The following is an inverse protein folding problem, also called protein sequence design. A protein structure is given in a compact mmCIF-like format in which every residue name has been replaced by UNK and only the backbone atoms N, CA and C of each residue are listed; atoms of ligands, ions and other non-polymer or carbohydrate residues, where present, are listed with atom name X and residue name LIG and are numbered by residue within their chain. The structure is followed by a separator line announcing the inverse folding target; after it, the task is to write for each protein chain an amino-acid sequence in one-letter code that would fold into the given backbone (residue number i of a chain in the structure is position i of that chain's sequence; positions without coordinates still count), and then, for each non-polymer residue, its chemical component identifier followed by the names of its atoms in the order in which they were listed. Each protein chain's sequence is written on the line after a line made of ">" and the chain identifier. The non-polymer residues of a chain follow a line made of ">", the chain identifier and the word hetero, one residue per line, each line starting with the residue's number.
data_IF_754901720659
#
_entry.id   IF_754901720659
#
_cell.length_a   1.000
_cell.length_b   1.000
_cell.length_c   1.000
_cell.angle_alpha   90.00
_cell.angle_beta   90.00
_cell.angle_gamma   90.00
#
_symmetry.space_group_name_H-M   'P 1'
#
loop_
_entity.id
_entity.type
_entity.pdbx_description
1 polymer ?
#
# COMPACT_ATOMS: atom_id res chain seq x y z
N UNK A 1 25.40 0.27 61.69
CA UNK A 1 24.54 1.25 60.35
C UNK A 1 24.62 0.77 59.52
N UNK A 2 23.45 -0.50 58.99
CA UNK A 2 22.94 0.38 58.11
C UNK A 2 23.41 0.76 57.22
N UNK A 3 22.96 0.18 56.02
CA UNK A 3 22.18 -0.05 54.18
C UNK A 3 22.86 -0.95 53.85
N UNK A 4 22.57 -2.56 53.71
CA UNK A 4 21.58 -2.80 52.15
C UNK A 4 21.96 -2.29 50.54
N UNK A 5 22.11 -3.00 49.88
CA UNK A 5 22.01 -3.08 48.53
C UNK A 5 21.44 -4.17 48.29
N UNK A 6 20.13 -4.85 48.47
CA UNK A 6 20.01 -6.28 47.57
C UNK A 6 18.63 -6.04 46.26
N UNK A 7 19.37 -6.41 45.23
CA UNK A 7 18.94 -6.60 43.91
C UNK A 7 17.46 -6.70 43.92
N UNK A 8 16.79 -6.23 43.67
CA UNK A 8 15.37 -6.21 43.59
C UNK A 8 14.75 -7.28 42.12
N UNK A 9 14.90 -8.57 41.95
CA UNK A 9 14.30 -8.90 41.01
C UNK A 9 12.55 -9.32 40.93
N UNK A 10 12.02 -7.76 40.01
CA UNK A 10 11.01 -8.26 39.94
C UNK A 10 10.35 -9.54 39.27
N UNK A 11 10.53 -10.21 39.64
CA UNK A 11 9.77 -11.79 39.06
C UNK A 11 8.38 -11.45 38.78
N UNK A 12 7.73 -10.91 37.56
CA UNK A 12 6.26 -11.01 37.30
C UNK A 12 5.68 -12.56 37.39
N UNK A 13 5.43 -12.96 38.63
CA UNK A 13 4.39 -14.03 38.48
C UNK A 13 3.28 -13.58 37.58
N UNK A 14 3.16 -14.59 36.63
CA UNK A 14 1.96 -14.74 35.57
C UNK A 14 1.37 -16.07 36.36
N UNK A 15 0.00 -15.14 37.38
CA UNK A 15 -1.03 -15.75 37.57
C UNK A 15 -1.26 -16.71 36.24
N UNK A 16 -1.57 -17.75 35.94
CA UNK A 16 -3.09 -18.76 35.50
C UNK A 16 -3.79 -18.09 36.04
N UNK A 17 -5.10 -17.08 34.78
CA UNK A 17 -6.61 -16.67 35.45
C UNK A 17 -6.97 -18.20 35.00
N UNK A 18 -7.05 -18.98 35.93
CA UNK A 18 -7.66 -20.75 35.80
C UNK A 18 -8.93 -20.43 36.69
N UNK A 19 -9.82 -19.51 35.87
CA UNK A 19 -11.33 -19.80 36.14
C UNK A 19 -12.40 -19.91 35.24
N UNK A 20 -12.34 -20.03 34.51
CA UNK A 20 -13.58 -21.40 33.91
C UNK A 20 -13.26 -22.00 33.20
N UNK A 21 -12.25 -22.86 33.97
CA UNK A 21 -12.72 -24.63 33.21
C UNK A 21 -13.78 -25.15 33.89
N UNK A 22 -14.69 -25.20 33.49
CA UNK A 22 -16.00 -25.97 33.37
C UNK A 22 -15.65 -26.93 32.07
N UNK A 23 -15.44 -28.26 32.35
CA UNK A 23 -14.76 -28.93 31.37
C UNK A 23 -16.14 -28.54 30.01
N UNK A 24 -15.64 -28.31 28.92
CA UNK A 24 -16.96 -28.39 27.82
C UNK A 24 -17.56 -29.81 27.72
N UNK A 25 -19.35 -29.69 27.45
CA UNK A 25 -19.96 -31.03 27.67
C UNK A 25 -20.15 -31.50 25.98
N UNK A 26 -20.76 -32.93 26.17
CA UNK A 26 -21.13 -33.08 24.47
C UNK A 26 -22.94 -32.24 24.57
N UNK A 27 -22.84 -31.76 25.82
CA UNK A 27 -24.43 -30.98 25.60
C UNK A 27 -23.91 -29.35 25.31
N UNK A 28 -23.27 -28.89 24.98
CA UNK A 28 -22.67 -27.48 24.71
C UNK A 28 -22.44 -27.49 22.80
N UNK A 29 -23.01 -26.36 22.15
CA UNK A 29 -22.46 -26.37 20.62
C UNK A 29 -21.38 -26.34 19.93
N UNK A 30 -21.16 -26.96 18.69
CA UNK A 30 -20.01 -27.49 18.16
C UNK A 30 -19.95 -26.36 17.11
N UNK A 31 -19.37 -25.41 16.77
CA UNK A 31 -19.09 -24.64 15.38
C UNK A 31 -17.72 -24.97 14.83
N UNK A 32 -18.30 -25.30 13.54
CA UNK A 32 -16.64 -25.88 12.93
C UNK A 32 -17.08 -25.15 11.43
N UNK A 33 -15.88 -24.76 10.53
CA UNK A 33 -16.04 -24.76 9.00
C UNK A 33 -15.52 -25.56 8.55
N UNK A 34 -16.86 -25.92 7.80
CA UNK A 34 -16.66 -27.01 6.24
C UNK A 34 -15.97 -26.68 5.25
N UNK A 35 -16.31 -25.78 4.85
CA UNK A 35 -15.79 -25.08 3.59
C UNK A 35 -15.45 -23.67 3.48
N UNK A 36 -14.51 -23.06 2.59
CA UNK A 36 -14.44 -21.69 1.96
C UNK A 36 -13.94 -21.99 0.47
N UNK A 37 -15.16 -20.82 0.25
CA UNK A 37 -15.43 -21.02 -1.07
C UNK A 37 -15.03 -19.62 -1.66
N UNK A 38 -14.56 -19.09 -3.14
CA UNK A 38 -14.21 -17.66 -3.69
C UNK A 38 -15.14 -18.01 -4.60
N UNK A 39 -15.66 -16.31 -5.05
CA UNK A 39 -17.08 -16.13 -6.08
C UNK A 39 -15.78 -16.63 -7.40
N UNK A 40 -14.62 -16.52 -7.67
CA UNK A 40 -13.57 -16.22 -8.26
C UNK A 40 -12.41 -17.05 -7.53
N UNK A 41 -12.19 -18.25 -8.26
CA UNK A 41 -10.61 -18.99 -7.98
C UNK A 41 -9.29 -18.36 -8.36
N UNK A 42 -9.19 -17.80 -9.42
CA UNK A 42 -8.58 -16.95 -10.17
C UNK A 42 -8.72 -15.67 -10.88
N UNK A 43 -8.73 -14.90 -9.12
CA UNK A 43 -9.01 -13.84 -9.84
C UNK A 43 -7.72 -12.71 -10.34
N UNK A 44 -7.74 -11.47 -10.69
CA UNK A 44 -6.58 -10.72 -10.45
C UNK A 44 -6.76 -9.36 -9.40
N UNK A 45 -5.56 -9.10 -8.90
CA UNK A 45 -5.28 -8.34 -8.21
C UNK A 45 -6.11 -6.74 -8.45
N UNK A 46 -7.01 -5.99 -7.52
CA UNK A 46 -7.37 -5.35 -7.95
C UNK A 46 -9.29 -5.61 -8.04
N UNK A 47 -9.37 -7.02 -7.99
CA UNK A 47 -10.79 -7.52 -8.50
C UNK A 47 -11.60 -7.55 -7.05
N UNK A 48 -12.65 -7.12 -6.91
CA UNK A 48 -13.46 -7.58 -5.78
C UNK A 48 -14.42 -9.16 -5.74
N UNK A 49 -13.81 -9.76 -5.32
CA UNK A 49 -14.39 -11.69 -4.75
C UNK A 49 -15.23 -11.65 -3.46
N UNK A 50 -16.03 -12.26 -3.65
CA UNK A 50 -16.56 -12.88 -2.23
C UNK A 50 -16.37 -13.78 -1.92
N UNK A 51 -15.55 -14.64 -0.30
CA UNK A 51 -15.33 -15.15 0.04
C UNK A 51 -16.81 -15.99 0.81
N UNK A 52 -16.88 -17.26 0.74
CA UNK A 52 -17.97 -17.70 1.19
C UNK A 52 -17.39 -19.03 2.09
N UNK A 53 -17.58 -19.16 3.50
CA UNK A 53 -17.45 -19.90 4.74
C UNK A 53 -18.67 -20.89 4.82
N UNK A 54 -18.71 -21.64 4.78
CA UNK A 54 -20.11 -22.93 5.30
C UNK A 54 -19.49 -23.06 6.98
N UNK A 55 -20.60 -22.64 7.55
CA UNK A 55 -20.61 -22.92 9.16
C UNK A 55 -21.15 -23.70 9.59
N UNK A 56 -20.77 -25.14 10.13
CA UNK A 56 -21.55 -26.32 10.64
C UNK A 56 -21.71 -25.75 12.44
N UNK A 57 -22.79 -26.21 12.67
CA UNK A 57 -22.93 -26.34 14.30
C UNK A 57 -23.58 -28.27 14.91
N UNK A 58 -22.72 -29.00 14.98
CA UNK A 58 -22.46 -30.25 14.99
C UNK A 58 -22.92 -30.38 16.58
N UNK A 59 -22.72 -30.13 17.31
CA UNK A 59 -22.58 -29.82 19.25
C UNK A 59 -24.25 -29.59 19.30
N UNK A 60 -24.12 -29.90 21.01
CA UNK A 60 -24.94 -30.23 21.60
C UNK A 60 -26.08 -31.72 21.03
N UNK A 61 -26.24 -32.05 22.66
CA UNK A 61 -26.78 -33.29 23.18
C UNK A 61 -28.71 -33.80 22.67
N UNK A 62 -28.71 -32.07 21.55
CA UNK A 62 -30.18 -32.21 21.67
C UNK A 62 -30.00 -31.68 20.17
N UNK A 63 -28.95 -31.39 19.37
CA UNK A 63 -28.84 -30.59 18.10
C UNK A 63 -29.96 -29.20 17.45
N UNK A 64 -30.10 -29.09 18.11
CA UNK A 64 -31.25 -28.02 18.27
C UNK A 64 -31.29 -26.42 19.11
N UNK A 65 -30.19 -26.41 19.35
CA UNK A 65 -29.56 -25.13 20.02
C UNK A 65 -28.92 -24.12 18.74
N UNK A 66 -29.62 -23.19 18.15
CA UNK A 66 -28.94 -22.16 17.03
C UNK A 66 -28.31 -21.20 17.79
N UNK A 67 -27.05 -20.53 17.13
CA UNK A 67 -25.97 -20.07 17.71
C UNK A 67 -25.95 -18.84 16.68
N UNK A 68 -26.21 -17.51 17.26
CA UNK A 68 -25.97 -16.34 16.86
C UNK A 68 -24.22 -15.64 17.71
N UNK A 69 -23.14 -15.69 16.23
CA UNK A 69 -21.74 -15.50 16.21
C UNK A 69 -21.33 -14.97 15.47
N UNK A 70 -20.13 -13.97 15.44
CA UNK A 70 -19.40 -13.40 14.35
C UNK A 70 -18.18 -14.50 13.73
N UNK A 71 -18.50 -14.32 12.58
CA UNK A 71 -17.49 -15.05 11.47
C UNK A 71 -16.15 -13.92 10.87
N UNK A 72 -14.86 -13.83 11.29
CA UNK A 72 -13.92 -13.49 11.18
C UNK A 72 -12.98 -13.79 9.85
N UNK A 73 -12.44 -12.95 8.96
CA UNK A 73 -12.17 -13.77 7.34
C UNK A 73 -10.64 -12.31 7.71
N UNK A 74 -9.66 -13.30 7.04
CA UNK A 74 -8.54 -12.31 7.50
C UNK A 74 -7.80 -12.90 6.10
N UNK A 75 -6.37 -12.15 5.00
CA UNK A 75 -5.60 -12.79 4.11
C UNK A 75 -4.20 -12.42 4.74
N UNK A 76 -3.60 -13.09 4.90
CA UNK A 76 -2.43 -13.64 5.84
C UNK A 76 -1.98 -12.67 6.59
N UNK A 77 -3.26 -12.91 7.76
CA UNK A 77 -3.16 -12.16 8.91
C UNK A 77 -3.37 -10.93 8.84
N UNK A 78 -3.90 -10.19 7.73
CA UNK A 78 -4.90 -9.20 7.20
C UNK A 78 -6.29 -8.63 7.18
N UNK A 79 -7.02 -7.87 8.58
CA UNK A 79 -8.27 -8.33 8.92
C UNK A 79 -8.84 -7.92 7.75
N UNK A 80 -9.81 -8.49 6.77
CA UNK A 80 -10.74 -8.12 6.02
C UNK A 80 -12.19 -7.47 6.61
N UNK A 81 -12.79 -8.24 7.05
CA UNK A 81 -14.41 -8.18 8.09
C UNK A 81 -14.52 -9.35 8.95
N UNK A 82 -15.57 -8.75 9.24
CA UNK A 82 -16.27 -10.06 9.75
C UNK A 82 -17.85 -10.09 9.61
N UNK A 83 -18.50 -11.20 9.84
CA UNK A 83 -20.41 -11.04 9.46
C UNK A 83 -20.70 -11.59 10.59
N UNK A 84 -22.12 -11.31 10.95
CA UNK A 84 -22.95 -11.86 11.92
C UNK A 84 -23.53 -12.71 11.59
N UNK A 85 -23.64 -14.11 11.85
CA UNK A 85 -24.50 -15.37 10.88
C UNK A 85 -25.54 -16.05 12.38
N UNK A 86 -26.08 -16.55 11.83
CA UNK A 86 -26.92 -17.41 13.40
C UNK A 86 -27.32 -18.78 12.37
N UNK A 87 -26.29 -19.52 12.83
CA UNK A 87 -26.14 -20.89 12.36
C UNK A 87 -27.18 -21.55 13.34
N UNK A 88 -27.97 -22.61 12.85
CA UNK A 88 -28.77 -23.56 13.48
C UNK A 88 -28.47 -24.95 13.86
N UNK A 89 -28.73 -25.73 15.01
CA UNK A 89 -27.72 -26.97 15.56
C UNK A 89 -28.14 -27.69 14.38
N UNK A 90 -27.17 -28.70 14.84
CA UNK A 90 -27.54 -29.75 13.05
C UNK A 90 -27.88 -29.37 11.90
N UNK A 91 -27.20 -28.00 11.70
CA UNK A 91 -26.94 -27.58 10.74
C UNK A 91 -26.01 -26.66 9.89
N UNK A 92 -26.21 -25.88 8.94
CA UNK A 92 -25.07 -25.20 8.17
C UNK A 92 -25.85 -24.01 8.07
N UNK A 93 -24.72 -22.58 8.05
CA UNK A 93 -25.40 -21.32 7.35
C UNK A 93 -23.95 -20.53 6.95
N UNK A 94 -24.12 -19.91 5.71
CA UNK A 94 -23.46 -19.30 5.46
C UNK A 94 -22.43 -17.82 6.05
N UNK A 95 -21.39 -17.70 5.82
CA UNK A 95 -20.99 -16.33 6.18
C UNK A 95 -20.49 -15.87 4.96
N UNK A 96 -20.59 -14.72 4.24
CA UNK A 96 -19.89 -14.32 3.00
C UNK A 96 -19.32 -12.92 3.64
N UNK A 97 -18.16 -12.61 2.82
CA UNK A 97 -17.15 -11.40 3.15
C UNK A 97 -16.52 -10.78 1.81
N UNK A 98 -16.70 -9.49 1.12
CA UNK A 98 -16.24 -8.76 -0.13
C UNK A 98 -14.81 -8.73 0.40
N UNK A 99 -13.46 -9.43 -0.33
CA UNK A 99 -12.53 -9.03 -0.30
C UNK A 99 -11.85 -8.31 -1.60
N UNK A 100 -11.03 -6.98 -1.85
CA UNK A 100 -10.44 -6.67 -3.01
C UNK A 100 -9.15 -7.35 -2.79
N UNK A 101 -9.19 -8.45 -3.89
CA UNK A 101 -7.70 -9.39 -4.12
C UNK A 101 -6.83 -8.34 -4.40
N UNK A 102 -5.18 -9.10 -3.63
CA UNK A 102 -3.98 -8.63 -4.20
C UNK A 102 -3.10 -9.41 -4.80
N UNK A 103 -2.27 -9.13 -5.51
CA UNK A 103 -1.68 -10.26 -6.58
C UNK A 103 -0.69 -11.29 -5.58
N UNK A 104 -0.68 -11.98 -5.53
CA UNK A 104 0.19 -12.86 -5.23
C UNK A 104 -0.51 -14.28 -4.49
N UNK A 105 0.01 -15.07 -3.99
CA UNK A 105 0.00 -16.11 -3.37
C UNK A 105 -0.36 -16.40 -1.94
N UNK A 106 -2.09 -16.37 -1.32
CA UNK A 106 -2.22 -16.13 -0.59
C UNK A 106 -2.88 -17.12 0.30
N UNK A 107 -3.04 -17.12 1.93
CA UNK A 107 -3.92 -18.05 2.42
C UNK A 107 -5.28 -17.02 3.38
N UNK A 108 -6.32 -17.58 2.89
CA UNK A 108 -7.50 -16.91 3.24
C UNK A 108 -7.59 -17.68 4.66
N UNK A 109 -7.53 -17.00 6.14
CA UNK A 109 -8.15 -17.82 7.36
C UNK A 109 -9.47 -17.29 7.97
N UNK A 110 -10.31 -17.90 8.01
CA UNK A 110 -11.81 -17.90 8.54
C UNK A 110 -11.83 -18.34 10.01
N UNK A 111 -12.47 -17.46 10.61
CA UNK A 111 -12.26 -17.86 12.26
C UNK A 111 -13.73 -17.52 12.63
N UNK A 112 -14.72 -18.52 13.44
CA UNK A 112 -15.73 -18.44 14.31
C UNK A 112 -15.90 -18.37 15.71
N UNK A 113 -16.35 -17.48 15.85
CA UNK A 113 -15.89 -17.38 17.17
C UNK A 113 -14.99 -17.00 17.98
N UNK A 114 -14.08 -15.87 17.22
CA UNK A 114 -13.06 -15.59 17.55
C UNK A 114 -12.91 -14.89 18.76
N UNK A 115 -13.65 -14.28 19.42
CA UNK A 115 -13.99 -13.60 20.67
C UNK A 115 -13.91 -14.80 21.74
N UNK A 116 -14.03 -15.65 21.50
CA UNK A 116 -14.51 -17.22 22.53
C UNK A 116 -16.19 -17.12 23.50
N UNK A 117 -16.57 -16.27 22.64
CA UNK A 117 -18.02 -15.75 23.46
C UNK A 117 -19.54 -17.23 23.67
N UNK A 118 -19.11 -17.82 22.70
CA UNK A 118 -20.02 -19.08 23.01
C UNK A 118 -18.91 -20.15 23.54
N UNK A 119 -19.48 -21.33 24.30
CA UNK A 119 -18.74 -22.37 25.06
C UNK A 119 -19.14 -23.19 23.86
N UNK A 120 -18.52 -23.85 23.98
CA UNK A 120 -18.41 -24.99 22.81
C UNK A 120 -17.45 -26.64 23.39
N UNK A 121 -18.16 -27.44 22.68
CA UNK A 121 -17.58 -28.85 23.03
C UNK A 121 -16.44 -29.15 22.44
N UNK A 122 -15.69 -28.21 21.60
CA UNK A 122 -14.22 -28.41 21.10
C UNK A 122 -14.56 -26.57 20.59
N UNK A 123 -13.54 -25.97 21.31
CA UNK A 123 -12.82 -24.96 20.57
C UNK A 123 -11.89 -24.52 19.41
N UNK A 124 -11.05 -25.76 19.36
CA UNK A 124 -9.72 -26.26 18.13
C UNK A 124 -10.25 -26.43 17.09
N UNK A 125 -11.57 -26.21 16.31
CA UNK A 125 -12.06 -26.46 15.31
C UNK A 125 -12.70 -24.94 14.83
N UNK A 126 -12.48 -24.04 15.11
CA UNK A 126 -12.71 -22.82 14.76
C UNK A 126 -12.36 -21.71 13.84
N UNK A 127 -10.91 -22.50 13.76
CA UNK A 127 -10.42 -21.53 12.65
C UNK A 127 -10.17 -23.10 11.03
N UNK A 128 -10.07 -22.13 10.16
CA UNK A 128 -9.81 -23.05 8.54
C UNK A 128 -8.95 -22.00 7.86
N UNK A 129 -8.33 -22.58 6.98
CA UNK A 129 -7.25 -22.07 5.82
C UNK A 129 -7.81 -22.57 4.33
N UNK A 130 -7.34 -21.74 3.68
CA UNK A 130 -7.86 -22.13 2.38
C UNK A 130 -6.67 -21.45 1.15
N UNK A 131 -6.12 -21.61 0.79
CA UNK A 131 -4.81 -20.63 -0.47
C UNK A 131 -5.48 -20.36 -1.55
N UNK A 132 -4.87 -19.48 -2.20
CA UNK A 132 -5.51 -18.55 -3.19
C UNK A 132 -4.42 -18.11 -4.61
N UNK A 133 -4.21 -18.47 -4.94
CA UNK A 133 -3.24 -17.63 -6.14
C UNK A 133 -4.14 -16.73 -7.05
N UNK A 134 -3.51 -15.02 -7.15
CA UNK A 134 -4.14 -14.30 -7.10
C UNK A 134 -3.01 -13.45 -8.51
N UNK A 135 -3.39 -13.33 -9.67
CA UNK A 135 -2.62 -12.47 -10.66
C UNK A 135 -2.47 -11.34 -10.80
N UNK A 136 -1.30 -10.71 -10.83
CA UNK A 136 -0.80 -9.39 -10.61
C UNK A 136 -1.38 -8.38 -11.46
N UNK A 137 -1.56 -7.62 -11.13
CA UNK A 137 -2.15 -5.98 -12.09
C UNK A 137 -0.81 -5.93 -12.68
N UNK A 138 -0.99 -4.98 -13.31
CA UNK A 138 0.49 -4.13 -14.38
C UNK A 138 0.37 -2.87 -13.30
N UNK A 139 -0.30 -2.64 -12.38
CA UNK A 139 0.22 -1.36 -11.75
C UNK A 139 0.30 -1.89 -10.21
N UNK A 140 1.15 -1.44 -9.39
CA UNK A 140 1.24 -1.37 -7.90
C UNK A 140 0.92 0.41 -7.50
N UNK A 141 0.34 0.58 -6.42
CA UNK A 141 0.34 1.96 -5.83
C UNK A 141 0.73 1.80 -4.74
N UNK A 142 1.74 1.88 -4.16
CA UNK A 142 2.51 1.91 -2.73
C UNK A 142 2.44 3.07 -1.99
N UNK A 143 1.83 3.04 -0.50
CA UNK A 143 1.22 4.02 -0.05
C UNK A 143 2.14 4.28 1.07
N UNK A 144 3.04 4.87 1.08
CA UNK A 144 3.99 4.89 2.43
C UNK A 144 3.64 6.91 2.79
N UNK A 145 2.34 7.38 2.56
CA UNK A 145 2.48 8.96 3.26
C UNK A 145 2.29 8.84 4.73
N UNK A 146 2.69 8.11 5.09
CA UNK A 146 2.67 8.22 6.84
C UNK A 146 1.59 8.79 7.06
N UNK A 147 0.25 8.59 6.58
CA UNK A 147 -1.10 8.59 6.94
C UNK A 147 -1.71 7.52 8.04
N UNK A 148 -2.71 8.32 8.31
CA UNK A 148 -3.46 7.24 9.71
C UNK A 148 -3.25 5.88 9.26
N UNK A 149 -3.75 5.67 8.14
CA UNK A 149 -4.11 4.53 7.43
C UNK A 149 -2.96 3.04 7.21
N UNK A 150 -1.52 3.55 7.49
CA UNK A 150 -0.50 2.82 7.13
C UNK A 150 0.46 3.50 8.70
N UNK A 151 -0.26 3.71 9.77
CA UNK A 151 0.18 3.66 11.07
C UNK A 151 0.95 5.05 11.93
N UNK A 152 0.68 6.00 10.77
CA UNK A 152 0.69 7.54 11.03
C UNK A 152 0.24 8.42 11.09
N UNK A 153 0.95 9.77 11.00
CA UNK A 153 -0.10 10.88 11.55
C UNK A 153 -0.21 12.17 10.25
N UNK A 154 0.38 11.42 9.63
CA UNK A 154 0.44 13.06 7.98
C UNK A 154 -0.87 12.98 7.25
N UNK A 155 -0.93 13.82 6.83
CA UNK A 155 -2.16 14.33 6.03
C UNK A 155 -2.04 12.89 4.59
N UNK A 156 -3.49 12.39 4.94
CA UNK A 156 -3.47 11.35 3.52
C UNK A 156 -3.91 11.52 2.44
N UNK A 157 -3.50 10.81 1.55
CA UNK A 157 -3.11 11.39 0.22
C UNK A 157 -3.53 10.00 -0.78
N UNK A 158 -3.51 8.63 -0.49
CA UNK A 158 -3.96 7.50 -1.15
C UNK A 158 -5.30 7.52 -2.19
N UNK A 159 -6.41 8.62 -1.37
CA UNK A 159 -7.58 8.32 -1.91
C UNK A 159 -7.42 9.20 -3.29
N UNK A 160 -6.55 10.24 -3.18
CA UNK A 160 -6.54 10.96 -4.48
C UNK A 160 -5.84 9.88 -5.60
N UNK A 161 -4.96 9.35 -5.57
CA UNK A 161 -4.48 8.33 -6.50
C UNK A 161 -5.92 7.68 -7.26
N UNK A 162 -6.01 6.70 -5.88
CA UNK A 162 -6.90 5.33 -5.92
C UNK A 162 -8.18 6.27 -6.95
N UNK A 163 -8.75 7.06 -6.39
CA UNK A 163 -9.95 7.68 -7.40
C UNK A 163 -9.83 8.34 -8.76
N UNK A 164 -8.35 8.81 -9.08
CA UNK A 164 -7.75 9.31 -10.48
C UNK A 164 -7.81 7.76 -11.27
N UNK A 165 -7.04 7.05 -11.01
CA UNK A 165 -6.71 5.76 -11.10
C UNK A 165 -7.92 4.93 -11.27
N UNK A 166 -9.39 5.39 -10.67
CA UNK A 166 -10.52 4.21 -10.85
C UNK A 166 -11.31 5.28 -12.09
N UNK A 167 -10.93 6.40 -12.32
CA UNK A 167 -11.66 7.42 -13.23
C UNK A 167 -11.12 6.86 -14.77
N UNK A 168 -9.77 6.35 -14.79
CA UNK A 168 -9.03 6.33 -16.10
C UNK A 168 -9.94 5.99 -17.23
N UNK A 169 -9.62 6.39 -18.21
CA UNK A 169 -10.46 6.49 -19.47
C UNK A 169 -10.44 4.86 -20.03
N UNK A 170 -9.46 4.26 -19.92
CA UNK A 170 -8.92 3.07 -20.13
C UNK A 170 -8.91 2.14 -18.42
N UNK A 171 -9.69 1.22 -18.27
CA UNK A 171 -9.29 0.38 -17.07
C UNK A 171 -7.98 -0.39 -17.23
N UNK A 172 -7.34 -0.39 -15.89
CA UNK A 172 -6.08 -1.14 -15.90
C UNK A 172 -6.35 -1.12 -14.41
N UNK A 173 -5.73 -2.42 -14.14
CA UNK A 173 -5.92 -3.19 -12.44
C UNK A 173 -4.76 -2.85 -11.85
N UNK A 174 -5.35 -2.41 -10.66
CA UNK A 174 -3.80 -2.25 -9.56
C UNK A 174 -3.90 -2.63 -8.60
N UNK A 175 -3.26 -2.93 -7.91
CA UNK A 175 -3.03 -3.30 -6.27
C UNK A 175 -3.09 -2.13 -5.52
N UNK A 176 -3.10 -1.97 -4.23
CA UNK A 176 -2.85 -1.42 -3.28
C UNK A 176 -2.18 -1.68 -1.85
N UNK A 177 -0.62 -1.48 -1.79
CA UNK A 177 0.57 -1.96 -0.05
C UNK A 177 0.33 -0.62 0.19
N UNK A 178 0.18 -1.02 1.50
CA UNK A 178 0.25 0.21 2.83
C UNK A 178 1.81 -0.18 3.10
N UNK A 179 2.95 0.53 3.29
CA UNK A 179 4.15 0.59 3.81
C UNK A 179 4.21 1.68 4.82
N UNK A 180 4.18 1.17 6.36
CA UNK A 180 4.50 1.88 7.36
C UNK A 180 5.76 2.58 7.64
N UNK A 181 6.07 3.78 7.76
CA UNK A 181 6.92 5.25 7.84
C UNK A 181 8.19 4.48 7.98
N UNK A 182 9.51 4.09 7.24
CA UNK A 182 10.54 3.55 7.67
C UNK A 182 10.94 2.13 8.00
N UNK A 183 9.54 1.53 7.25
CA UNK A 183 9.83 0.44 7.17
C UNK A 183 9.96 -0.25 5.51
N UNK A 184 10.43 -1.32 5.17
CA UNK A 184 10.67 -1.48 3.92
C UNK A 184 9.26 -2.09 3.06
N UNK A 185 9.22 -1.59 1.70
CA UNK A 185 8.19 -1.99 0.96
C UNK A 185 8.65 -3.21 0.33
N UNK A 186 7.79 -3.73 -0.39
CA UNK A 186 8.25 -5.27 -1.12
C UNK A 186 9.20 -5.52 -1.54
N UNK A 187 9.92 -6.36 -1.45
CA UNK A 187 10.82 -7.02 -1.63
C UNK A 187 11.33 -7.33 -3.84
N UNK A 188 12.35 -6.96 -3.72
CA UNK A 188 12.59 -7.12 -5.91
C UNK A 188 11.41 -8.03 -6.24
N UNK A 189 11.40 -9.64 -5.84
CA UNK A 189 10.62 -10.34 -6.34
C UNK A 189 9.56 -9.81 -6.79
N UNK A 190 8.95 -9.71 -5.43
CA UNK A 190 7.41 -9.02 -5.34
C UNK A 190 6.91 -7.71 -6.51
N UNK A 191 8.29 -6.89 -6.66
CA UNK A 191 8.38 -5.54 -7.22
C UNK A 191 8.20 -5.57 -8.84
N UNK A 192 8.53 -6.55 -9.22
CA UNK A 192 9.33 -6.71 -10.54
C UNK A 192 7.96 -7.62 -11.39
N UNK A 193 6.90 -8.12 -10.39
CA UNK A 193 5.93 -8.70 -11.07
C UNK A 193 4.46 -7.84 -11.48
N UNK A 194 4.75 -6.20 -11.25
CA UNK A 194 4.56 -5.02 -11.83
C UNK A 194 5.48 -4.15 -12.63
N UNK A 195 4.01 -3.94 -13.85
CA UNK A 195 5.02 -3.28 -14.96
C UNK A 195 5.24 -1.70 -14.12
N UNK A 196 4.38 -0.82 -13.45
CA UNK A 196 4.68 0.29 -12.95
C UNK A 196 3.91 0.36 -11.68
N UNK A 197 5.45 1.14 -10.92
CA UNK A 197 5.21 1.47 -9.50
C UNK A 197 4.47 3.03 -9.67
N UNK A 198 3.96 3.52 -8.63
CA UNK A 198 3.20 4.59 -8.27
C UNK A 198 3.67 4.72 -6.49
N UNK A 199 4.67 5.25 -6.27
CA UNK A 199 5.20 5.30 -4.96
C UNK A 199 4.86 6.66 -4.20
N UNK A 200 3.93 6.61 -3.32
CA UNK A 200 3.11 7.83 -3.03
C UNK A 200 4.30 8.08 -1.32
N UNK A 201 4.99 9.08 -1.09
CA UNK A 201 5.33 9.81 -0.02
C UNK A 201 4.60 10.54 0.24
N UNK A 202 3.89 11.15 0.20
CA UNK A 202 3.23 12.48 0.57
C UNK A 202 3.93 13.38 1.40
N UNK A 203 3.70 13.40 2.52
CA UNK A 203 4.82 14.45 3.18
C UNK A 203 5.56 13.74 4.53
N UNK A 204 5.75 12.20 4.38
CA UNK A 204 6.54 11.37 5.26
C UNK A 204 7.65 11.73 4.87
N UNK A 205 8.62 12.40 6.01
CA UNK A 205 10.05 12.44 6.09
C UNK A 205 9.87 12.74 7.58
N UNK A 206 11.95 12.34 7.61
CA UNK A 206 12.08 12.87 9.36
C UNK A 206 13.41 13.63 9.08
N UNK A 207 13.59 14.85 9.94
CA UNK A 207 14.38 15.84 10.27
C UNK A 207 15.81 14.87 10.05
N UNK A 208 16.52 15.03 9.30
CA UNK A 208 17.94 14.51 9.24
C UNK A 208 18.25 14.25 8.04
N UNK A 209 19.63 13.25 7.57
CA UNK A 209 19.58 12.30 6.75
C UNK A 209 19.50 11.46 7.33
N UNK A 210 18.10 11.06 7.16
CA UNK A 210 17.10 9.68 7.57
C UNK A 210 16.12 8.85 6.42
N UNK A 211 17.17 7.93 5.65
CA UNK A 211 16.51 7.28 4.55
C UNK A 211 14.72 6.43 5.19
N UNK A 212 13.95 7.28 5.39
CA UNK A 212 12.42 6.55 6.02
C UNK A 212 11.54 6.73 4.68
N UNK A 213 11.54 7.46 3.92
CA UNK A 213 10.32 7.71 2.30
C UNK A 213 11.26 6.61 1.48
N UNK A 214 12.32 6.56 1.39
CA UNK A 214 12.79 5.16 0.70
C UNK A 214 14.11 4.79 1.73
N UNK A 215 14.01 3.40 2.28
CA UNK A 215 15.40 2.91 2.93
C UNK A 215 16.14 2.63 2.08
N UNK A 216 17.42 2.31 2.45
CA UNK A 216 18.54 1.76 1.86
C UNK A 216 17.88 0.51 1.05
N UNK A 217 17.68 -0.51 1.78
CA UNK A 217 16.73 -1.64 1.06
C UNK A 217 15.61 -1.43 -0.36
N UNK A 218 14.88 -0.23 -0.23
CA UNK A 218 13.87 0.20 -1.30
C UNK A 218 14.62 1.05 -2.29
N UNK A 219 15.91 1.78 -1.51
CA UNK A 219 16.55 2.02 -2.88
C UNK A 219 17.31 0.86 -3.96
N UNK A 220 17.66 -0.07 -3.28
CA UNK A 220 17.89 -0.87 -3.72
C UNK A 220 17.05 -1.82 -4.79
N UNK A 221 16.33 -1.97 -4.28
CA UNK A 221 15.33 -2.94 -4.97
C UNK A 221 14.57 -2.57 -5.84
N UNK A 222 14.30 -0.70 -5.82
CA UNK A 222 13.44 0.27 -6.87
C UNK A 222 15.01 0.34 -7.89
N UNK A 223 16.16 0.44 -7.75
CA UNK A 223 17.28 0.59 -8.27
C UNK A 223 17.20 -0.94 -9.46
N UNK A 224 17.22 -1.59 -8.72
CA UNK A 224 17.33 -3.00 -9.18
C UNK A 224 15.77 -3.19 -10.38
N UNK A 225 14.47 -2.96 -9.78
CA UNK A 225 13.43 -2.58 -10.81
C UNK A 225 13.56 -1.94 -11.67
N UNK A 226 14.32 -0.64 -11.97
CA UNK A 226 13.89 0.09 -12.92
C UNK A 226 15.55 -0.45 -13.97
N UNK A 227 16.47 -0.71 -13.54
CA UNK A 227 17.08 -1.54 -14.28
C UNK A 227 16.77 -2.75 -15.02
N UNK A 228 15.54 -3.16 -14.64
CA UNK A 228 15.10 -4.60 -14.81
C UNK A 228 13.98 -4.17 -16.25
N UNK A 229 13.63 -3.12 -16.40
CA UNK A 229 12.85 -2.27 -17.15
C UNK A 229 11.25 -1.78 -16.45
N UNK A 230 11.08 -2.11 -15.15
CA UNK A 230 9.96 -1.16 -14.54
C UNK A 230 9.92 -0.04 -14.64
N UNK A 231 8.90 0.48 -14.53
CA UNK A 231 8.76 2.20 -14.77
C UNK A 231 8.20 1.93 -13.27
N UNK A 232 8.44 3.97 -13.14
CA UNK A 232 8.42 4.32 -11.82
C UNK A 232 7.82 5.72 -11.74
N UNK A 233 6.48 6.15 -11.23
CA UNK A 233 6.20 7.51 -10.55
C UNK A 233 6.27 6.89 -9.45
N UNK A 234 7.33 8.43 -8.43
CA UNK A 234 7.66 8.42 -7.50
C UNK A 234 7.20 10.12 -6.93
N UNK A 235 6.33 10.10 -5.71
CA UNK A 235 5.68 11.47 -5.54
C UNK A 235 5.64 11.53 -4.18
N UNK A 236 6.04 12.93 -3.83
CA UNK A 236 6.82 13.47 -2.13
C UNK A 236 7.17 14.31 -2.24
N UNK A 237 6.44 15.31 -1.39
CA UNK A 237 6.86 16.63 -1.19
C UNK A 237 8.53 16.19 -0.48
N UNK A 238 8.87 15.82 0.36
CA UNK A 238 10.21 16.01 1.12
C UNK A 238 11.23 14.04 0.72
N UNK A 239 10.99 13.46 -0.04
CA UNK A 239 11.85 12.51 -0.60
C UNK A 239 13.54 12.85 -0.27
N UNK A 240 13.43 13.98 -1.27
CA UNK A 240 14.94 14.11 -1.38
C UNK A 240 15.66 15.04 -0.17
N UNK A 241 15.01 15.68 0.71
CA UNK A 241 15.37 16.41 1.86
C UNK A 241 15.70 15.27 2.91
N UNK A 242 14.98 14.06 2.51
CA UNK A 242 15.20 12.59 3.61
C UNK A 242 16.42 11.83 3.16
N UNK A 243 16.57 11.91 1.65
CA UNK A 243 17.98 11.55 1.25
C UNK A 243 19.28 12.20 1.84
N UNK A 244 19.11 13.40 1.55
CA UNK A 244 19.86 14.57 2.08
C UNK A 244 19.39 15.92 2.22
N UNK A 245 19.72 16.51 3.18
CA UNK A 245 19.02 17.67 3.78
C UNK A 245 19.91 18.78 3.82
N UNK A 246 20.72 18.73 2.39
CA UNK A 246 21.64 20.13 2.41
C UNK A 246 21.37 20.52 0.37
N UNK A 247 20.99 22.02 0.28
CA UNK A 247 21.02 22.03 -0.86
C UNK A 247 22.24 21.95 -1.87
N UNK A 248 21.80 21.75 -2.74
CA UNK A 248 23.31 21.66 -4.30
C UNK A 248 22.91 20.94 -4.88
N UNK A 249 24.89 20.71 -5.40
CA UNK A 249 24.97 19.82 -6.39
C UNK A 249 24.45 18.06 -6.25
N UNK A 250 23.84 17.42 -6.57
CA UNK A 250 24.09 15.96 -6.77
C UNK A 250 24.96 15.39 -7.64
N UNK A 251 25.56 14.27 -7.39
CA UNK A 251 26.88 13.61 -8.24
C UNK A 251 26.77 11.60 -8.59
N UNK A 252 27.19 11.58 -9.72
CA UNK A 252 27.75 10.28 -10.07
C UNK A 252 27.48 9.24 -9.07
N UNK A 253 26.73 8.40 -8.56
CA UNK A 253 26.90 7.01 -7.77
C UNK A 253 25.58 7.99 -6.30
N UNK A 254 25.55 9.14 -6.14
CA UNK A 254 24.22 9.18 -5.51
C UNK A 254 22.49 8.85 -5.91
N UNK A 255 22.23 8.46 -5.24
CA UNK A 255 20.67 7.34 -5.82
C UNK A 255 20.14 8.61 -6.34
N UNK A 256 19.68 9.81 -5.88
CA UNK A 256 18.89 10.90 -6.56
C UNK A 256 19.54 11.46 -7.72
N UNK A 257 20.53 11.34 -7.84
CA UNK A 257 21.27 11.40 -9.45
C UNK A 257 21.21 10.54 -10.38
N UNK A 258 21.86 8.82 -9.96
CA UNK A 258 22.05 8.18 -11.27
C UNK A 258 20.29 7.58 -11.61
N UNK A 259 19.30 7.51 -10.56
CA UNK A 259 18.12 7.11 -10.48
C UNK A 259 17.03 8.08 -10.76
N UNK A 260 16.86 9.27 -10.12
CA UNK A 260 16.15 10.19 -10.45
C UNK A 260 16.07 11.79 -10.88
N UNK A 261 17.29 11.54 -11.62
CA UNK A 261 18.22 12.35 -12.30
C UNK A 261 17.85 13.57 -11.95
N UNK A 262 18.39 13.78 -11.00
CA UNK A 262 18.84 15.12 -10.06
C UNK A 262 19.97 15.75 -9.89
N UNK A 263 20.39 16.70 -10.46
CA UNK A 263 21.59 16.88 -10.58
C UNK A 263 22.37 18.27 -9.63
N UNK A 264 20.70 18.84 -9.18
CA UNK A 264 21.08 19.86 -8.26
C UNK A 264 19.90 20.01 -7.83
N UNK A 265 19.79 20.31 -6.54
CA UNK A 265 17.93 20.83 -5.66
C UNK A 265 17.92 21.79 -4.79
N UNK A 266 17.30 22.62 -4.61
CA UNK A 266 17.15 23.68 -3.58
C UNK A 266 15.94 23.19 -2.50
N UNK A 267 15.90 23.00 -1.43
CA UNK A 267 14.89 22.34 -0.68
C UNK A 267 13.75 23.51 -0.17
N UNK A 268 12.76 23.10 0.53
CA UNK A 268 11.87 24.15 0.67
C UNK A 268 11.18 25.25 0.10
N UNK A 269 11.16 25.42 -1.25
CA UNK A 269 11.01 26.36 -2.31
C UNK A 269 10.25 27.30 -2.13
N UNK A 270 8.86 26.25 -2.56
CA UNK A 270 7.35 26.89 -2.75
C UNK A 270 6.64 25.69 -3.80
N UNK A 271 5.53 24.94 -3.04
CA UNK A 271 4.98 24.42 -3.80
C UNK A 271 4.38 25.28 -5.10
N UNK A 272 4.26 25.26 -6.62
CA UNK A 272 3.87 26.53 -7.59
C UNK A 272 2.51 26.79 -7.12
N UNK A 273 1.75 27.97 -7.29
CA UNK A 273 0.80 28.50 -7.38
C UNK A 273 -0.54 27.73 -8.44
N UNK A 274 0.54 27.59 -9.73
CA UNK A 274 0.33 26.84 -10.48
C UNK A 274 0.78 26.24 -11.42
N UNK A 275 0.92 24.85 -12.31
CA UNK A 275 2.06 23.96 -12.38
C UNK A 275 1.99 24.26 -13.69
N UNK A 276 2.70 24.43 -14.61
CA UNK A 276 2.95 24.55 -15.98
C UNK A 276 3.96 23.20 -16.67
N UNK A 277 3.17 22.56 -17.47
CA UNK A 277 3.83 22.22 -18.47
C UNK A 277 4.48 22.61 -19.54
N UNK A 278 5.57 21.89 -20.11
CA UNK A 278 6.43 21.99 -21.48
C UNK A 278 5.82 21.69 -22.38
N UNK A 279 5.97 23.14 -23.63
CA UNK A 279 5.14 22.55 -24.89
C UNK A 279 6.37 21.76 -25.18
N UNK A 280 5.29 20.59 -26.32
CA UNK A 280 6.11 19.52 -26.92
C UNK A 280 6.00 18.52 -26.47
N UNK A 281 6.10 18.21 -24.86
CA UNK A 281 6.17 17.21 -23.90
C UNK A 281 5.43 16.14 -23.62
N UNK A 282 5.64 14.95 -23.50
CA UNK A 282 4.52 13.80 -23.96
C UNK A 282 3.81 13.68 -22.56
N UNK A 283 4.16 14.55 -21.91
CA UNK A 283 3.44 14.23 -20.65
C UNK A 283 2.04 14.95 -20.65
N UNK A 284 2.92 16.68 -20.60
CA UNK A 284 2.62 17.71 -19.86
C UNK A 284 2.46 18.91 -21.73
N UNK A 285 2.69 18.33 -22.67
CA UNK A 285 2.37 19.26 -23.87
C UNK A 285 1.43 21.03 -23.38
N UNK A 286 2.15 21.71 -22.67
CA UNK A 286 1.91 23.12 -22.56
C UNK A 286 0.73 23.24 -21.69
N UNK A 287 0.12 21.97 -20.83
CA UNK A 287 -0.77 22.32 -19.84
C UNK A 287 -0.70 22.66 -18.78
N UNK A 288 -1.38 23.30 -18.20
CA UNK A 288 -1.34 23.84 -17.04
C UNK A 288 -2.25 23.53 -15.25
N UNK A 289 -1.88 23.09 -14.41
CA UNK A 289 -2.93 23.32 -13.00
C UNK A 289 -2.78 24.27 -12.27
N UNK A 290 -4.20 24.57 -11.60
CA UNK A 290 -3.93 25.38 -10.31
C UNK A 290 -4.28 24.41 -9.11
N UNK A 291 -2.64 25.05 -8.38
CA UNK A 291 -2.58 24.20 -7.38
C UNK A 291 -2.49 24.89 -6.26
N UNK A 292 -3.20 23.58 -4.83
CA UNK A 292 -3.64 23.93 -3.89
C UNK A 292 -2.63 23.05 -3.12
N UNK A 293 -1.91 22.86 -2.67
CA UNK A 293 -1.16 22.27 -1.27
C UNK A 293 -2.18 21.69 0.04
N UNK A 294 -2.21 20.74 -0.02
CA UNK A 294 -3.34 20.42 1.32
C UNK A 294 -1.95 19.87 2.38
N UNK A 295 -1.07 20.22 2.34
CA UNK A 295 -0.10 19.61 3.55
C UNK A 295 0.84 21.42 4.01
N UNK A 296 1.38 21.05 4.74
CA UNK A 296 1.84 22.39 5.02
C UNK A 296 3.39 22.56 4.47
N UNK A 297 4.23 21.98 3.89
CA UNK A 297 5.19 21.59 3.74
C UNK A 297 5.71 21.97 2.11
N UNK A 298 6.96 22.56 1.41
CA UNK A 298 7.17 22.81 1.00
C UNK A 298 7.94 22.28 -0.43
N UNK A 299 7.06 21.95 -1.53
CA UNK A 299 8.09 21.39 -2.64
C UNK A 299 9.28 21.82 -3.41
N UNK A 300 10.42 21.34 -3.46
CA UNK A 300 11.64 21.27 -3.80
C UNK A 300 11.75 21.76 -5.06
N UNK A 301 13.02 22.64 -5.42
CA UNK A 301 13.25 22.95 -6.68
C UNK A 301 14.32 22.14 -7.57
N UNK A 302 13.96 21.34 -8.19
CA UNK A 302 15.11 20.34 -9.07
C UNK A 302 15.26 20.81 -10.39
N UNK A 303 16.64 20.42 -10.41
CA UNK A 303 17.42 20.60 -12.06
C UNK A 303 18.35 18.97 -12.84
N UNK A 304 17.33 18.92 -13.20
CA UNK A 304 17.64 17.92 -13.83
C UNK A 304 19.10 17.20 -14.36
N UNK A 305 19.78 16.20 -14.73
CA UNK A 305 20.66 16.30 -15.50
C UNK A 305 20.45 15.61 -16.66
N UNK A 306 21.67 15.62 -17.34
CA UNK A 306 21.52 15.16 -18.75
C UNK A 306 20.68 13.72 -19.04
N UNK A 307 19.79 13.88 -19.78
CA UNK A 307 19.02 12.51 -20.40
C UNK A 307 17.55 12.27 -19.40
N UNK A 308 17.28 13.70 -18.46
CA UNK A 308 16.07 13.70 -17.92
C UNK A 308 15.75 15.45 -18.30
N UNK A 309 13.85 15.36 -18.37
CA UNK A 309 13.50 16.79 -19.03
C UNK A 309 12.79 16.84 -18.10
N UNK A 310 12.53 18.32 -18.17
CA UNK A 310 11.41 19.06 -16.93
C UNK A 310 9.98 18.40 -17.56
N UNK A 311 9.13 18.57 -16.72
CA UNK A 311 7.42 18.09 -17.24
C UNK A 311 6.84 19.65 -16.71
N UNK A 312 6.85 19.70 -15.32
CA UNK A 312 5.83 20.73 -14.58
C UNK A 312 7.08 21.61 -13.96
N UNK A 313 6.85 23.03 -13.65
CA UNK A 313 7.57 24.28 -13.00
C UNK A 313 6.46 25.03 -12.61
N UNK A 314 6.96 26.20 -11.61
CA UNK A 314 6.68 27.68 -11.47
C UNK A 314 6.50 28.54 -12.72
N UNK A 315 6.29 28.08 -14.03
CA UNK A 315 6.85 28.44 -15.16
C UNK A 315 8.14 29.28 -15.83
N UNK A 316 8.56 28.52 -16.25
CA UNK A 316 10.16 29.10 -17.05
C UNK A 316 11.19 27.34 -16.50
N UNK A 317 12.48 28.24 -15.87
CA UNK A 317 13.42 27.72 -15.35
C UNK A 317 13.72 27.56 -14.00
N UNK A 318 12.73 27.58 -13.15
CA UNK A 318 12.51 28.10 -11.77
C UNK A 318 11.52 27.53 -10.88
N UNK A 319 11.36 26.85 -9.81
CA UNK A 319 10.41 25.71 -9.00
C UNK A 319 10.18 24.56 -10.22
N UNK A 320 11.49 23.98 -10.68
CA UNK A 320 10.71 22.43 -11.31
C UNK A 320 10.52 21.49 -10.51
N UNK A 321 9.10 21.04 -10.76
CA UNK A 321 8.53 19.97 -9.64
C UNK A 321 8.38 19.02 -9.91
N UNK A 322 8.79 18.44 -11.48
CA UNK A 322 8.65 17.31 -12.14
C UNK A 322 9.80 17.05 -13.15
N UNK A 323 10.40 16.20 -13.27
CA UNK A 323 10.95 15.62 -14.26
C UNK A 323 10.66 14.06 -14.60
N UNK A 324 11.10 13.99 -16.15
CA UNK A 324 10.86 12.50 -16.65
C UNK A 324 12.24 11.88 -17.14
N UNK A 325 12.17 10.67 -17.64
CA UNK A 325 13.03 9.57 -18.60
C UNK A 325 12.45 8.77 -19.29
N UNK A 326 12.69 8.75 -20.29
CA UNK A 326 12.86 7.37 -21.04
C UNK A 326 13.98 6.91 -21.75
N UNK A 327 15.00 7.60 -21.65
CA UNK A 327 16.53 6.99 -22.18
C UNK A 327 16.52 5.23 -21.40
N UNK A 328 17.09 4.76 -20.39
CA UNK A 328 17.65 4.14 -19.82
C UNK A 328 16.38 3.24 -18.81
N UNK A 329 15.25 3.68 -18.44
CA UNK A 329 13.97 3.31 -17.77
C UNK A 329 12.91 4.34 -18.07
N UNK A 330 11.94 3.94 -17.42
CA UNK A 330 10.89 5.20 -17.48
C UNK A 330 10.52 5.72 -15.86
N UNK A 331 10.82 7.00 -15.76
CA UNK A 331 10.54 7.63 -14.86
C UNK A 331 9.30 9.04 -14.70
N UNK A 332 8.68 8.89 -13.92
CA UNK A 332 8.39 10.68 -13.33
C UNK A 332 8.85 10.54 -12.22
N UNK A 333 9.22 11.08 -11.39
CA UNK A 333 9.52 12.05 -10.49
C UNK A 333 9.36 13.69 -10.27
N UNK A 334 8.51 13.64 -9.28
CA UNK A 334 7.37 14.72 -8.60
C UNK A 334 7.41 14.96 -7.20
N UNK A 335 8.55 16.58 -7.07
CA UNK A 335 8.86 16.92 -5.84
C UNK A 335 7.74 17.93 -4.99
N UNK A 336 6.49 17.90 -5.76
CA UNK A 336 5.05 18.40 -5.17
C UNK A 336 4.24 17.07 -4.93
N UNK A 337 3.40 17.06 -4.48
CA UNK A 337 2.17 15.96 -3.88
C UNK A 337 1.40 16.04 -5.06
N UNK A 338 1.06 15.18 -6.02
CA UNK A 338 -0.51 15.22 -7.13
C UNK A 338 -2.04 15.29 -6.31
N UNK A 339 -2.28 15.08 -5.41
CA UNK A 339 -2.82 15.88 -4.34
C UNK A 339 -3.48 17.22 -4.41
N UNK A 340 -2.37 18.15 -4.33
CA UNK A 340 -2.46 19.81 -4.51
C UNK A 340 -2.58 20.12 -5.97
N UNK A 341 -3.46 19.12 -6.48
CA UNK A 341 -3.63 19.69 -8.12
C UNK A 341 -5.23 19.80 -7.92
N UNK A 342 -5.92 21.34 -7.68
CA UNK A 342 -6.98 21.55 -7.39
C UNK A 342 -8.50 21.04 -7.71
N UNK A 343 -8.73 20.71 -8.43
CA UNK A 343 -9.59 20.41 -9.52
C UNK A 343 -9.41 18.59 -9.87
N UNK A 344 -10.37 17.77 -9.43
CA UNK A 344 -10.04 16.45 -9.50
C UNK A 344 -10.10 15.99 -11.31
N UNK A 345 -10.76 16.88 -12.14
CA UNK A 345 -10.89 16.38 -13.38
C UNK A 345 -9.24 16.68 -13.92
N UNK A 346 -8.34 17.51 -13.44
CA UNK A 346 -6.96 17.85 -13.76
C UNK A 346 -6.13 16.41 -12.91
N UNK A 347 -6.41 16.24 -11.72
CA UNK A 347 -6.02 15.04 -11.28
C UNK A 347 -6.18 13.82 -12.20
N UNK A 348 -7.85 13.37 -12.47
CA UNK A 348 -7.67 12.38 -13.65
C UNK A 348 -7.07 12.23 -14.91
N UNK A 349 -6.97 13.45 -15.45
CA UNK A 349 -6.50 13.87 -16.76
C UNK A 349 -4.92 13.46 -16.44
N UNK A 350 -3.90 14.16 -15.45
CA UNK A 350 -3.10 13.75 -15.34
C UNK A 350 -2.29 12.44 -15.06
N UNK A 351 -3.10 12.11 -14.14
CA UNK A 351 -2.95 10.36 -13.98
C UNK A 351 -2.99 9.69 -14.93
N UNK A 352 -4.18 9.84 -16.14
CA UNK A 352 -4.24 9.15 -17.70
C UNK A 352 -2.71 9.25 -18.38
N UNK A 353 -2.31 10.79 -18.39
CA UNK A 353 -0.94 10.98 -19.26
C UNK A 353 -0.11 10.54 -18.41
N UNK A 354 0.36 10.49 -17.30
CA UNK A 354 1.59 9.98 -16.19
C UNK A 354 1.52 8.23 -17.00
N UNK A 355 0.49 7.76 -16.42
CA UNK A 355 -0.05 6.33 -16.65
C UNK A 355 0.33 5.48 -17.97
N UNK A 356 -0.27 6.55 -19.29
CA UNK A 356 -0.26 6.33 -20.50
C UNK A 356 1.60 6.57 -20.82
N UNK A 357 2.17 7.45 -20.64
CA UNK A 357 3.35 7.86 -20.61
C UNK A 357 4.77 6.49 -20.18
N UNK A 358 4.08 5.93 -18.55
CA UNK A 358 4.74 4.99 -18.15
C UNK A 358 4.68 3.80 -18.45
N UNK A 359 3.33 3.25 -19.09
CA UNK A 359 2.92 1.79 -19.10
C UNK A 359 2.73 1.56 -20.32
N UNK A 360 3.02 2.60 -21.63
CA UNK A 360 3.49 2.35 -22.82
C UNK A 360 4.74 1.59 -22.99
N UNK A 361 4.70 0.38 -23.46
CA UNK A 361 6.03 -0.09 -23.89
C UNK A 361 6.57 0.81 -24.97
N UNK A 362 7.97 0.99 -24.17
CA UNK A 362 8.86 1.45 -25.31
C UNK A 362 8.99 0.51 -26.82
N UNK A 363 8.62 1.08 -27.83
CA UNK A 363 8.69 0.52 -28.92
C UNK A 363 10.43 -0.04 -29.36
N UNK A 364 10.94 -0.62 -28.55
CA UNK A 364 12.47 -1.22 -29.22
C UNK A 364 12.34 -2.78 -29.06
N UNK A 365 12.39 -3.19 -30.27
CA UNK A 365 12.83 -4.01 -30.48
C UNK A 365 11.92 -5.87 -30.53
N UNK A 366 10.73 -5.97 -30.95
CA UNK A 366 10.38 -7.35 -31.68
C UNK A 366 10.78 -6.85 -33.77
N UNK A 367 12.49 -6.84 -33.79
CA UNK A 367 12.64 -7.46 -34.71
C UNK A 367 14.19 -7.94 -34.93
N UNK A 368 13.45 -9.11 -34.77
CA UNK A 368 13.77 -10.72 -35.68
C UNK A 368 13.54 -11.81 -34.91
#
# INVERSE_FOLDING_TARGET
>A
MLRKLTAFLLAILMLPLSAMNTLADEGDPDLSINEITFSDDSPTGGDTITITAEIANDGGSSGLISVTTNVSFYWDGNYIGKESITVPGSNTADAEMDWKAVGGSHTITVIVDEDEQIRESNEENNEENEDIDVAYPPILLLDDDNSSNNGGTRTETDGYYTNALDNMSTSIGYDVIRVDSGQNAPDYDTLSEYSLIIWVCGSDYQSGDTDITFTDEDKQNVGDFLDGGGSLWAIGHDIMYDFNSADGDRYEGDFEYDYFGVSYIDHDRQSPAVAYGVDDDPISDGISYETSPIMTDFGDDLNPRDGFEKVLSSNGDYNISTIRTEEDYKLVFMAIDFSSFSDSSNRDEFMELVVEYLVEQLENDVAL
#
